data_IF_022694284577
#
_entry.id   IF_022694284577
#
_cell.length_a   1.000
_cell.length_b   1.000
_cell.length_c   1.000
_cell.angle_alpha   90.00
_cell.angle_beta   90.00
_cell.angle_gamma   90.00
#
_symmetry.space_group_name_H-M   'P 1'
#
loop_
_entity.id
_entity.type
_entity.pdbx_description
1 polymer ?
#
# COMPACT_ATOMS: atom_id res chain seq x y z
N UNK A 1 17.14 1.65 17.64
CA UNK A 1 16.09 1.08 18.30
C UNK A 1 15.95 0.65 20.45
N UNK A 2 16.10 1.43 20.53
CA UNK A 2 15.93 0.74 21.82
C UNK A 2 14.76 0.66 23.23
N UNK A 3 14.07 1.04 22.50
CA UNK A 3 12.45 1.22 22.53
C UNK A 3 11.35 -0.15 22.56
N UNK A 4 11.77 -1.09 21.18
CA UNK A 4 11.19 -2.31 21.18
C UNK A 4 12.29 -3.58 20.83
N UNK A 5 11.75 -4.74 21.56
CA UNK A 5 12.18 -5.59 21.54
C UNK A 5 11.59 -6.90 21.17
N UNK A 6 12.21 -7.98 20.76
CA UNK A 6 11.29 -9.77 20.51
C UNK A 6 11.30 -10.21 22.09
N UNK A 7 10.48 -10.43 22.95
CA UNK A 7 10.30 -12.04 23.77
C UNK A 7 10.91 -13.15 23.25
N UNK A 8 10.85 -13.51 24.26
CA UNK A 8 11.15 -15.41 24.00
C UNK A 8 10.06 -16.04 23.13
N UNK A 9 9.15 -15.70 22.66
CA UNK A 9 7.92 -16.41 22.09
C UNK A 9 7.92 -15.87 20.63
N UNK A 10 9.24 -14.63 20.36
CA UNK A 10 9.25 -14.28 18.76
C UNK A 10 7.81 -13.11 18.72
N UNK A 11 7.77 -12.77 19.92
CA UNK A 11 6.74 -11.26 19.47
C UNK A 11 7.46 -10.06 19.82
N UNK A 12 7.43 -8.97 18.74
CA UNK A 12 7.69 -7.27 19.28
C UNK A 12 6.62 -6.91 20.31
N UNK A 13 7.31 -6.60 21.04
CA UNK A 13 6.97 -5.74 22.12
C UNK A 13 7.58 -4.10 22.31
N UNK A 14 6.87 -3.18 23.23
CA UNK A 14 7.08 -1.96 23.08
C UNK A 14 7.68 -2.02 24.49
N UNK A 15 8.70 -1.22 24.90
CA UNK A 15 9.63 -1.26 26.27
C UNK A 15 9.68 0.44 26.38
N UNK A 16 10.11 0.86 27.86
CA UNK A 16 10.12 1.91 28.06
C UNK A 16 9.18 2.93 28.04
N UNK A 17 7.64 2.96 29.11
CA UNK A 17 6.74 3.79 29.31
C UNK A 17 6.97 4.92 29.82
N UNK A 18 8.14 4.53 30.29
CA UNK A 18 8.64 6.10 31.45
C UNK A 18 8.37 7.57 30.66
N UNK A 19 8.72 7.77 29.54
CA UNK A 19 7.91 9.12 28.78
C UNK A 19 6.85 8.59 28.43
N UNK A 20 5.83 7.79 28.28
CA UNK A 20 4.32 7.49 28.45
C UNK A 20 3.40 8.68 28.84
N UNK A 21 2.13 8.81 27.92
CA UNK A 21 1.30 10.36 28.54
C UNK A 21 0.02 9.61 28.57
N UNK A 22 -0.90 9.34 29.83
CA UNK A 22 -2.11 9.29 29.70
C UNK A 22 -3.19 10.30 29.33
N UNK A 23 -3.65 10.54 27.89
CA UNK A 23 -4.73 11.68 27.45
C UNK A 23 -5.86 11.32 28.05
N UNK A 24 -6.73 12.86 28.07
CA UNK A 24 -8.07 12.78 28.97
C UNK A 24 -8.47 12.47 27.60
N UNK A 25 -9.66 12.27 27.36
CA UNK A 25 -10.64 11.75 26.24
C UNK A 25 -10.81 12.55 25.70
N UNK A 26 -10.68 13.29 24.53
CA UNK A 26 -11.02 14.09 23.71
C UNK A 26 -9.49 15.52 23.51
N UNK A 27 -8.62 14.73 23.82
CA UNK A 27 -7.21 15.78 23.95
C UNK A 27 -6.25 14.52 22.88
N UNK A 28 -5.90 14.93 21.90
CA UNK A 28 -5.05 14.65 21.10
C UNK A 28 -3.62 15.21 20.78
N UNK A 29 -3.45 16.16 21.76
CA UNK A 29 -2.08 17.21 22.16
C UNK A 29 -1.07 17.06 23.15
N UNK A 30 -0.06 16.91 23.50
CA UNK A 30 1.17 17.40 24.51
C UNK A 30 1.89 17.48 24.23
N UNK A 31 2.90 17.90 25.34
CA UNK A 31 4.48 18.62 25.58
C UNK A 31 5.09 17.48 25.62
N UNK A 32 6.12 17.38 24.57
CA UNK A 32 6.94 16.53 25.74
C UNK A 32 8.41 16.88 26.30
N UNK A 33 8.80 16.23 26.41
CA UNK A 33 10.25 16.23 27.75
C UNK A 33 11.18 15.18 26.94
N UNK A 34 10.79 14.56 26.08
CA UNK A 34 11.81 13.38 25.64
C UNK A 34 13.09 13.22 25.23
N UNK A 35 13.45 11.95 24.39
CA UNK A 35 14.69 11.81 23.52
C UNK A 35 14.38 12.55 22.02
N UNK A 36 15.18 13.50 21.57
CA UNK A 36 14.66 14.40 20.39
C UNK A 36 15.23 13.89 19.33
N UNK A 37 16.78 12.67 19.30
CA UNK A 37 17.25 12.50 18.56
C UNK A 37 16.32 11.95 17.19
N UNK A 38 15.23 11.92 17.39
CA UNK A 38 14.79 10.79 15.98
C UNK A 38 13.66 11.98 15.26
N UNK A 39 13.07 12.88 15.40
CA UNK A 39 12.85 13.84 15.43
C UNK A 39 13.11 15.48 14.94
N UNK A 40 14.71 15.46 14.96
CA UNK A 40 15.67 16.41 14.38
C UNK A 40 15.45 16.79 13.01
N UNK A 41 14.98 15.76 11.87
CA UNK A 41 15.51 15.91 10.85
C UNK A 41 13.97 16.85 10.03
N UNK A 42 12.85 17.14 10.66
CA UNK A 42 11.92 17.62 10.32
C UNK A 42 11.09 18.27 10.91
N UNK A 43 11.52 18.93 12.34
CA UNK A 43 10.91 20.07 13.30
C UNK A 43 11.40 21.35 12.47
N UNK A 44 10.88 22.01 11.82
CA UNK A 44 11.56 23.38 11.64
C UNK A 44 11.37 24.59 12.95
N UNK A 45 10.35 24.26 13.85
CA UNK A 45 10.52 25.26 14.95
C UNK A 45 10.99 24.47 16.57
N UNK A 46 12.16 25.07 17.01
CA UNK A 46 12.18 24.62 18.70
C UNK A 46 11.26 25.18 19.22
N UNK A 47 10.13 25.81 19.44
CA UNK A 47 9.21 26.61 19.87
C UNK A 47 8.13 26.05 20.43
N UNK A 48 8.12 25.25 21.63
CA UNK A 48 6.81 24.54 22.24
C UNK A 48 6.73 23.26 21.32
N UNK A 49 6.94 22.26 21.09
CA UNK A 49 6.62 20.79 20.15
C UNK A 49 5.34 20.31 20.60
N UNK A 50 4.15 20.88 20.49
CA UNK A 50 3.22 20.21 20.54
C UNK A 50 2.63 19.00 19.94
N UNK A 51 3.56 17.43 20.86
CA UNK A 51 3.28 16.04 20.25
C UNK A 51 1.95 15.88 19.98
N UNK A 52 1.61 15.25 18.94
CA UNK A 52 0.29 14.59 18.69
C UNK A 52 0.73 13.26 18.28
N UNK A 53 -0.23 12.51 17.98
CA UNK A 53 -0.76 11.28 18.08
C UNK A 53 -0.49 10.66 16.44
N UNK A 54 -0.48 11.76 15.42
CA UNK A 54 0.35 11.45 14.47
C UNK A 54 1.53 11.56 13.98
N UNK A 55 2.32 12.14 15.54
CA UNK A 55 4.24 11.92 15.58
C UNK A 55 4.03 10.83 15.77
N UNK A 56 3.36 9.80 16.54
CA UNK A 56 3.96 8.85 16.75
C UNK A 56 3.91 7.30 15.48
N UNK A 57 2.68 8.00 14.96
CA UNK A 57 2.47 7.19 13.64
C UNK A 57 3.78 7.61 12.68
N UNK A 58 4.12 8.79 12.88
CA UNK A 58 5.49 9.30 12.32
C UNK A 58 6.90 8.43 12.04
N UNK A 59 7.56 8.33 13.37
CA UNK A 59 8.22 7.44 13.96
C UNK A 59 7.93 6.31 13.89
N UNK A 60 6.69 5.28 14.16
CA UNK A 60 6.78 4.25 13.30
C UNK A 60 6.76 3.79 12.27
N UNK A 61 6.58 4.64 10.79
CA UNK A 61 6.66 4.80 9.50
C UNK A 61 7.99 4.61 9.42
N UNK A 62 8.76 5.93 10.50
CA UNK A 62 10.60 5.62 10.10
C UNK A 62 11.25 4.35 11.05
N UNK A 63 10.93 3.95 11.63
CA UNK A 63 10.44 2.59 12.12
C UNK A 63 10.64 1.60 10.96
N UNK A 64 9.50 1.11 10.27
CA UNK A 64 9.34 0.12 9.54
C UNK A 64 10.31 0.37 8.70
N UNK A 65 10.40 1.46 7.95
CA UNK A 65 11.66 2.24 6.90
C UNK A 65 12.74 1.42 6.94
N UNK A 66 13.22 1.53 8.43
CA UNK A 66 14.42 1.38 8.78
C UNK A 66 14.69 -0.41 8.55
N UNK A 67 13.72 -1.11 9.04
CA UNK A 67 13.17 -2.33 9.49
C UNK A 67 13.74 -2.84 7.85
N UNK A 68 12.63 -2.55 6.91
CA UNK A 68 12.70 -2.59 5.51
C UNK A 68 14.38 -2.68 5.03
N UNK A 69 14.52 -1.24 4.95
CA UNK A 69 15.92 -1.07 5.09
C UNK A 69 17.28 -2.18 5.30
N UNK A 70 16.78 -3.12 6.21
CA UNK A 70 18.02 -3.97 7.01
C UNK A 70 17.29 -5.46 6.45
N UNK A 71 16.24 -5.86 6.24
CA UNK A 71 15.58 -6.93 5.36
C UNK A 71 16.03 -6.87 4.15
N UNK A 72 16.73 -5.96 2.86
CA UNK A 72 16.67 -5.93 1.77
C UNK A 72 18.05 -5.88 1.56
N UNK A 73 18.67 -4.94 2.18
CA UNK A 73 20.46 -4.90 2.79
C UNK A 73 21.53 -6.04 2.06
N UNK A 74 20.61 -7.42 2.25
CA UNK A 74 21.71 -8.37 1.79
C UNK A 74 22.16 -8.12 0.43
N UNK A 75 22.11 -7.39 -0.38
CA UNK A 75 22.55 -6.86 -2.00
C UNK A 75 22.31 -5.35 -2.65
N UNK A 76 21.08 -4.66 -1.83
CA UNK A 76 21.18 -3.37 -1.86
C UNK A 76 21.07 -2.40 -1.32
N UNK A 77 21.40 -1.51 -1.16
CA UNK A 77 21.34 -0.08 -0.03
C UNK A 77 20.65 0.62 -0.33
N UNK A 78 19.25 0.52 0.03
CA UNK A 78 17.88 1.24 0.00
C UNK A 78 18.75 2.86 0.24
N UNK A 79 18.75 4.10 0.43
CA UNK A 79 18.77 5.22 0.54
C UNK A 79 17.69 6.36 0.51
N UNK A 80 16.35 5.93 -0.45
CA UNK A 80 15.60 6.57 -0.21
C UNK A 80 14.37 5.77 -0.43
N UNK A 81 12.88 6.25 0.27
CA UNK A 81 11.67 5.68 -0.15
C UNK A 81 11.28 4.90 -1.58
N UNK A 82 12.19 5.57 -2.61
CA UNK A 82 12.09 5.29 -4.11
C UNK A 82 12.12 3.84 -4.17
N UNK A 83 13.84 3.70 -3.66
CA UNK A 83 14.44 2.15 -3.94
C UNK A 83 13.27 1.06 -3.36
N UNK A 84 12.47 1.15 -2.28
CA UNK A 84 11.33 0.23 -1.78
C UNK A 84 10.77 -0.59 -3.29
N UNK A 85 11.06 -1.79 -3.86
CA UNK A 85 10.05 -2.43 -4.93
C UNK A 85 8.90 -3.34 -4.26
N UNK A 86 8.56 -2.92 -2.88
CA UNK A 86 7.06 -3.90 -2.96
C UNK A 86 6.47 -2.35 -2.51
N UNK A 87 5.55 -2.02 -4.09
CA UNK A 87 4.44 -0.84 -3.89
C UNK A 87 3.38 -0.78 -2.64
N UNK A 88 3.11 -1.58 -1.96
CA UNK A 88 2.49 -1.59 -0.63
C UNK A 88 2.92 -1.46 0.72
N UNK A 89 4.15 -1.59 0.93
CA UNK A 89 4.84 -1.00 1.62
C UNK A 89 5.69 0.39 1.44
N UNK A 90 6.00 0.79 0.21
CA UNK A 90 6.36 2.24 0.20
C UNK A 90 5.05 3.26 0.16
N UNK A 91 3.61 3.25 -0.17
CA UNK A 91 2.35 3.33 -0.18
C UNK A 91 2.06 3.76 1.19
N UNK A 92 2.44 2.64 2.27
CA UNK A 92 1.73 2.62 3.49
C UNK A 92 2.92 3.55 4.18
N UNK A 93 4.37 3.47 4.23
CA UNK A 93 5.38 4.37 4.53
C UNK A 93 5.48 5.41 4.56
N UNK A 94 5.04 6.12 3.41
CA UNK A 94 4.97 7.12 2.93
C UNK A 94 3.49 7.96 3.70
N UNK A 95 2.29 7.13 3.32
CA UNK A 95 1.45 7.74 4.33
C UNK A 95 1.78 7.79 5.58
N UNK A 96 2.81 6.55 6.38
CA UNK A 96 3.04 7.32 8.27
C UNK A 96 3.54 7.57 7.83
N UNK A 97 4.32 8.45 7.28
CA UNK A 97 5.93 9.74 7.26
C UNK A 97 5.59 11.09 6.90
N UNK A 98 4.79 10.95 5.99
CA UNK A 98 4.45 11.75 4.97
C UNK A 98 3.46 13.31 5.87
N UNK A 99 4.14 14.15 6.20
CA UNK A 99 3.10 14.94 6.98
C UNK A 99 1.43 15.56 6.34
N UNK A 100 1.69 15.64 4.79
CA UNK A 100 0.53 15.95 4.68
C UNK A 100 -0.26 15.21 3.81
N UNK A 101 0.20 13.85 4.18
CA UNK A 101 -0.85 12.54 3.72
C UNK A 101 -1.72 12.19 5.10
N UNK A 102 -0.64 12.60 6.00
CA UNK A 102 -1.37 11.96 7.97
C UNK A 102 -2.13 12.88 8.37
N UNK A 103 -2.77 13.67 7.37
CA UNK A 103 -3.86 14.62 8.26
C UNK A 103 -5.16 14.06 8.47
N UNK A 104 -5.51 13.31 9.63
CA UNK A 104 -6.68 12.40 9.51
C UNK A 104 -6.01 10.77 9.46
N UNK A 105 -4.95 10.66 8.98
CA UNK A 105 -4.43 9.14 9.46
C UNK A 105 -4.80 8.46 10.93
N UNK A 106 -5.18 7.97 11.16
CA UNK A 106 -5.51 7.04 12.44
C UNK A 106 -4.39 5.68 12.21
N UNK A 107 -4.17 4.70 13.63
CA UNK A 107 -3.41 3.89 13.56
C UNK A 107 -4.15 2.71 13.03
N UNK A 108 -5.32 2.99 13.32
CA UNK A 108 -6.11 1.81 12.61
C UNK A 108 -6.47 1.92 11.26
N UNK A 109 -6.29 3.09 10.66
CA UNK A 109 -6.05 3.23 9.45
C UNK A 109 -5.09 2.52 9.06
N UNK A 110 -3.83 2.88 9.08
CA UNK A 110 -2.60 2.04 8.60
C UNK A 110 -2.47 0.37 9.11
N UNK A 111 -3.56 0.39 10.08
CA UNK A 111 -3.34 -1.40 10.63
C UNK A 111 -4.51 -1.97 9.27
N UNK A 112 -4.99 -1.32 8.67
CA UNK A 112 -6.41 -1.46 7.58
C UNK A 112 -5.83 -1.63 6.14
N UNK A 113 -4.60 -1.02 6.18
CA UNK A 113 -4.18 -0.53 5.06
C UNK A 113 -4.18 -1.98 4.34
N UNK A 114 -3.93 -2.25 2.94
CA UNK A 114 -3.58 -3.22 2.26
C UNK A 114 -2.07 -4.11 2.25
N UNK A 115 -1.39 -3.07 2.90
CA UNK A 115 -0.20 -4.31 3.12
C UNK A 115 -0.52 -5.57 4.04
N UNK A 116 -1.01 -5.13 5.05
CA UNK A 116 -1.28 -6.10 6.09
C UNK A 116 -2.35 -7.13 5.62
N UNK A 117 -2.83 -7.31 4.22
CA UNK A 117 -4.00 -7.98 4.12
C UNK A 117 -3.26 -9.42 3.74
N UNK A 118 -3.99 -10.44 3.76
CA UNK A 118 -3.92 -11.80 3.70
C UNK A 118 -3.95 -11.68 1.76
N UNK A 119 -3.70 -12.59 1.18
CA UNK A 119 -3.87 -12.94 -0.10
C UNK A 119 -5.24 -13.09 -0.55
N UNK A 120 -5.84 -13.60 0.36
CA UNK A 120 -7.42 -13.65 0.09
C UNK A 120 -8.20 -12.45 0.41
N UNK A 121 -7.91 -12.03 1.23
CA UNK A 121 -8.50 -10.63 1.48
C UNK A 121 -8.29 -9.82 0.26
N UNK A 122 -7.02 -9.89 -0.13
CA UNK A 122 -6.61 -9.28 -1.25
C UNK A 122 -7.81 -9.68 -3.09
N UNK A 123 -7.72 -11.15 -2.99
CA UNK A 123 -8.69 -11.22 -3.86
C UNK A 123 -10.25 -11.24 -3.68
N UNK A 124 -10.78 -11.23 -2.65
CA UNK A 124 -11.90 -11.19 -2.24
C UNK A 124 -12.67 -9.60 -2.15
N UNK A 125 -11.46 -8.81 -2.28
CA UNK A 125 -11.71 -7.08 -2.55
C UNK A 125 -11.63 -6.63 -3.83
N UNK A 126 -10.88 -7.42 -4.93
CA UNK A 126 -10.62 -7.47 -6.49
C UNK A 126 -11.97 -7.78 -6.98
N UNK A 127 -12.29 -8.95 -6.07
CA UNK A 127 -13.38 -10.01 -7.06
C UNK A 127 -14.53 -8.86 -6.69
N UNK A 128 -15.33 -8.38 -5.25
CA UNK A 128 -15.98 -7.34 -5.35
C UNK A 128 -15.97 -6.42 -5.74
N UNK A 129 -14.97 -5.66 -6.11
CA UNK A 129 -15.08 -4.43 -7.27
C UNK A 129 -15.65 -4.91 -8.45
N UNK A 130 -14.64 -6.08 -8.84
CA UNK A 130 -15.22 -6.39 -10.13
C UNK A 130 -16.76 -6.88 -10.50
N UNK A 131 -17.43 -6.79 -9.48
CA UNK A 131 -19.18 -7.29 -9.10
C UNK A 131 -19.59 -5.90 -9.36
N UNK A 132 -18.62 -4.35 -8.91
CA UNK A 132 -19.89 -3.66 -8.81
C UNK A 132 -20.13 -3.34 -10.02
N UNK A 133 -21.41 -2.56 -10.00
CA UNK A 133 -22.22 -2.48 -12.02
C UNK A 133 -21.41 -1.02 -12.66
N UNK A 134 -20.33 -0.45 -12.36
CA UNK A 134 -19.95 0.26 -12.80
C UNK A 134 -18.87 -0.08 -13.62
N UNK A 135 -18.52 -1.40 -13.09
CA UNK A 135 -17.18 -2.09 -13.14
C UNK A 135 -17.36 -2.84 -14.37
N UNK A 136 -18.67 -3.55 -14.12
CA UNK A 136 -19.73 -4.83 -15.56
C UNK A 136 -20.00 -3.56 -16.72
N UNK A 137 -20.09 -2.31 -16.55
CA UNK A 137 -19.92 -1.64 -17.92
C UNK A 137 -18.94 -1.32 -18.48
N UNK A 138 -17.65 -2.25 -18.30
CA UNK A 138 -16.47 -1.94 -19.16
C UNK A 138 -16.07 -1.68 -20.37
N UNK A 139 -17.31 -1.54 -21.32
CA UNK A 139 -17.12 -1.07 -22.67
C UNK A 139 -17.84 0.04 -22.64
N UNK A 140 -18.95 0.76 -22.03
CA UNK A 140 -19.70 1.90 -22.02
C UNK A 140 -19.31 2.35 -20.55
N UNK A 141 -18.11 2.50 -20.06
CA UNK A 141 -17.69 2.66 -18.58
C UNK A 141 -17.68 4.51 -18.36
N UNK A 142 -17.97 4.76 -17.42
CA UNK A 142 -18.03 6.33 -17.33
C UNK A 142 -16.62 6.68 -17.21
N UNK A 143 -16.75 7.70 -18.38
CA UNK A 143 -14.98 8.26 -18.70
C UNK A 143 -14.83 9.22 -17.27
N UNK A 144 -15.14 9.57 -16.38
CA UNK A 144 -14.62 10.30 -15.41
C UNK A 144 -14.03 9.64 -14.80
N UNK A 145 -15.14 8.73 -14.33
CA UNK A 145 -14.25 7.23 -13.62
C UNK A 145 -13.20 6.46 -13.94
N UNK A 146 -13.26 6.13 -15.15
CA UNK A 146 -11.82 5.73 -15.86
C UNK A 146 -10.70 7.09 -15.88
N UNK A 147 -11.31 8.22 -16.08
CA UNK A 147 -10.26 9.13 -15.57
C UNK A 147 -9.40 8.97 -14.54
N UNK A 148 -10.09 9.34 -13.55
CA UNK A 148 -10.02 9.12 -11.86
C UNK A 148 -8.85 7.92 -11.60
N UNK A 149 -9.44 6.54 -12.48
CA UNK A 149 -8.44 5.54 -11.81
C UNK A 149 -7.37 5.63 -12.54
N UNK A 150 -6.97 5.83 -13.60
CA UNK A 150 -5.93 6.56 -14.60
C UNK A 150 -5.50 7.53 -13.97
N UNK A 151 -5.76 8.24 -13.09
CA UNK A 151 -4.87 9.51 -12.67
C UNK A 151 -4.43 8.59 -11.22
N UNK A 152 -4.53 7.66 -10.92
CA UNK A 152 -3.36 6.78 -9.76
C UNK A 152 -2.66 6.28 -10.38
N UNK A 153 -2.72 5.97 -11.76
CA UNK A 153 -1.29 5.15 -12.61
C UNK A 153 -0.35 6.39 -12.52
N UNK A 154 1.17 6.01 -12.32
CA UNK A 154 1.94 6.98 -12.54
C UNK A 154 2.44 7.15 -14.16
N UNK A 155 2.15 6.46 -15.06
CA UNK A 155 1.88 6.70 -16.53
C UNK A 155 0.02 6.56 -17.44
N UNK A 156 -0.78 5.85 -16.56
CA UNK A 156 -1.90 5.56 -17.28
C UNK A 156 -1.80 4.83 -18.30
N UNK A 157 -0.53 4.22 -18.52
CA UNK A 157 -0.59 3.28 -19.69
C UNK A 157 -0.70 1.77 -19.20
N UNK A 158 -0.36 1.33 -18.28
CA UNK A 158 -0.55 0.19 -18.14
C UNK A 158 -2.02 -0.46 -18.18
N UNK A 159 -3.10 0.42 -17.70
CA UNK A 159 -4.37 0.01 -18.30
C UNK A 159 -4.63 0.16 -19.89
N UNK A 160 -4.19 0.74 -20.49
CA UNK A 160 -4.72 0.46 -21.77
C UNK A 160 -3.99 -0.29 -22.64
N UNK A 161 -3.31 -1.56 -21.78
CA UNK A 161 -2.14 -2.50 -22.31
C UNK A 161 -1.94 -3.95 -21.45
N UNK A 162 -2.82 -3.70 -20.46
CA UNK A 162 -2.85 -4.63 -19.18
C UNK A 162 -2.90 -6.46 -19.79
N UNK A 163 -3.76 -6.60 -21.22
CA UNK A 163 -3.80 -8.06 -21.81
C UNK A 163 -2.10 -7.89 -21.67
N UNK A 164 -1.10 -7.55 -22.64
CA UNK A 164 0.46 -7.53 -23.07
C UNK A 164 1.01 -8.06 -21.74
N UNK A 165 0.68 -7.82 -20.26
CA UNK A 165 1.15 -8.69 -18.98
C UNK A 165 0.47 -9.90 -18.38
N UNK A 166 -0.79 -10.55 -19.08
CA UNK A 166 -1.54 -11.57 -19.01
C UNK A 166 -0.69 -12.22 -19.88
N UNK A 167 -0.69 -13.89 -20.05
CA UNK A 167 -0.35 -14.67 -20.81
C UNK A 167 -1.23 -14.53 -21.96
N UNK A 168 -1.35 -14.61 -23.39
CA UNK A 168 -1.95 -15.04 -24.68
C UNK A 168 -2.89 -15.68 -24.28
N UNK A 169 -2.99 -17.25 -23.73
CA UNK A 169 -3.58 -18.32 -23.82
C UNK A 169 -4.46 -17.70 -22.86
N UNK A 170 -4.04 -17.33 -21.31
CA UNK A 170 -4.93 -17.22 -20.78
C UNK A 170 -6.31 -16.41 -20.62
N UNK A 171 -5.92 -15.04 -21.80
CA UNK A 171 -6.82 -14.01 -22.06
C UNK A 171 -7.95 -14.86 -23.30
N UNK A 172 -7.37 -15.82 -23.81
CA UNK A 172 -7.84 -16.39 -24.57
C UNK A 172 -9.01 -17.36 -24.45
N UNK A 173 -8.37 -18.13 -23.06
CA UNK A 173 -9.57 -18.45 -22.55
C UNK A 173 -10.69 -17.82 -21.78
N UNK A 174 -10.32 -16.41 -21.06
CA UNK A 174 -11.10 -15.69 -20.14
C UNK A 174 -12.05 -14.70 -21.11
N UNK A 175 -11.87 -14.84 -21.96
CA UNK A 175 -12.41 -13.98 -23.13
C UNK A 175 -13.51 -14.55 -23.43
N UNK A 176 -14.90 -14.51 -23.04
CA UNK A 176 -15.59 -14.64 -23.88
C UNK A 176 -16.54 -14.72 -25.28
N UNK A 177 -17.28 -14.09 -25.30
CA UNK A 177 -17.83 -13.35 -26.69
C UNK A 177 -17.64 -12.03 -27.10
N UNK A 178 -17.46 -11.27 -25.99
CA UNK A 178 -16.73 -9.96 -25.98
C UNK A 178 -15.65 -10.02 -25.54
N UNK A 179 -14.65 -9.02 -25.99
CA UNK A 179 -13.23 -9.04 -26.03
C UNK A 179 -13.69 -7.95 -24.44
N UNK A 180 -12.57 -8.34 -23.03
CA UNK A 180 -12.51 -6.93 -22.44
C UNK A 180 -12.00 -5.86 -22.85
N UNK A 181 -11.90 -4.95 -22.36
CA UNK A 181 -11.60 -3.38 -22.85
C UNK A 181 -10.05 -3.03 -22.29
N UNK A 182 -9.21 -2.70 -23.05
CA UNK A 182 -8.15 -2.20 -22.90
C UNK A 182 -8.21 -0.79 -22.01
N UNK A 183 -8.59 -1.11 -20.51
CA UNK A 183 -8.97 0.30 -19.43
C UNK A 183 -9.11 -0.99 -17.96
N UNK A 184 -9.18 -0.26 -16.78
CA UNK A 184 -8.85 -0.19 -15.70
C UNK A 184 -9.93 -1.55 -15.25
N UNK A 185 -11.32 -1.24 -16.04
CA UNK A 185 -12.54 -1.69 -16.04
C UNK A 185 -12.94 -2.97 -16.60
N UNK A 186 -12.34 -3.10 -17.66
CA UNK A 186 -11.88 -4.37 -17.94
C UNK A 186 -10.80 -5.51 -17.78
N UNK A 187 -10.00 -4.93 -17.19
CA UNK A 187 -8.96 -5.66 -15.73
C UNK A 187 -9.66 -6.29 -14.74
N UNK A 188 -10.31 -5.21 -14.38
CA UNK A 188 -11.01 -5.71 -13.20
C UNK A 188 -12.34 -6.65 -12.93
N UNK A 189 -12.74 -6.42 -14.32
CA UNK A 189 -14.15 -7.97 -14.87
C UNK A 189 -12.91 -9.04 -15.06
N UNK A 190 -11.76 -8.85 -15.68
CA UNK A 190 -10.93 -10.28 -15.99
C UNK A 190 -10.68 -11.10 -14.38
N UNK A 191 -10.25 -10.43 -13.79
CA UNK A 191 -9.80 -10.55 -12.55
C UNK A 191 -10.90 -11.41 -12.13
N UNK A 192 -11.63 -11.04 -11.82
CA UNK A 192 -13.06 -11.11 -11.32
C UNK A 192 -13.65 -12.73 -11.93
N UNK A 193 -13.74 -12.67 -13.35
CA UNK A 193 -14.16 -13.37 -13.75
C UNK A 193 -13.19 -14.49 -13.66
N UNK A 194 -11.88 -14.52 -13.40
CA UNK A 194 -11.15 -15.73 -13.07
C UNK A 194 -10.63 -16.35 -12.19
N UNK A 195 -10.81 -15.30 -11.26
CA UNK A 195 -11.57 -16.39 -9.59
C UNK A 195 -12.75 -16.99 -9.46
N UNK A 196 -13.83 -16.21 -10.04
CA UNK A 196 -15.11 -16.95 -10.25
C UNK A 196 -15.34 -18.19 -11.32
N UNK A 197 -14.99 -17.67 -12.17
CA UNK A 197 -15.17 -19.26 -13.07
C UNK A 197 -14.00 -20.23 -13.36
N UNK A 198 -12.82 -19.87 -13.22
CA UNK A 198 -11.49 -20.04 -13.32
C UNK A 198 -10.82 -20.89 -12.52
N UNK A 199 -11.07 -20.95 -11.12
CA UNK A 199 -10.04 -20.83 -10.02
C UNK A 199 -9.25 -21.95 -9.93
N UNK A 200 -9.15 -22.44 -11.04
CA UNK A 200 -8.09 -23.42 -11.40
C UNK A 200 -6.75 -22.54 -12.31
N UNK A 201 -6.97 -21.61 -12.93
CA UNK A 201 -6.24 -20.73 -13.72
C UNK A 201 -5.71 -19.37 -12.79
N UNK A 202 -6.57 -19.27 -11.98
CA UNK A 202 -6.44 -18.09 -11.06
C UNK A 202 -5.50 -18.42 -9.60
N UNK A 203 -5.37 -19.72 -9.54
CA UNK A 203 -4.28 -20.30 -8.77
C UNK A 203 -2.80 -20.25 -9.41
N UNK A 204 -2.83 -20.71 -10.60
CA UNK A 204 -1.47 -20.32 -11.62
C UNK A 204 -1.28 -18.89 -11.77
N UNK A 205 -2.72 -17.72 -11.72
CA UNK A 205 -2.01 -16.32 -11.75
C UNK A 205 -1.52 -16.03 -10.02
N UNK A 206 -0.27 -15.51 -10.61
CA UNK A 206 0.22 -15.02 -8.84
C UNK A 206 -0.39 -13.22 -9.46
N UNK A 207 -1.26 -13.39 -8.29
CA UNK A 207 -2.16 -11.86 -8.34
C UNK A 207 -0.62 -10.93 -8.23
N UNK A 208 0.63 -11.45 -7.64
CA UNK A 208 1.44 -9.94 -7.29
C UNK A 208 2.03 -10.15 -8.87
N UNK A 209 1.81 -10.57 -9.88
CA UNK A 209 2.54 -10.43 -11.13
C UNK A 209 2.09 -9.32 -11.17
N UNK A 210 0.49 -9.23 -11.52
CA UNK A 210 -0.60 -8.16 -11.51
C UNK A 210 -0.23 -7.01 -11.11
N UNK A 211 -0.09 -7.14 -9.68
CA UNK A 211 0.82 -6.00 -8.93
C UNK A 211 2.27 -5.29 -8.97
N UNK A 212 3.29 -6.31 -9.11
CA UNK A 212 4.26 -5.95 -9.73
C UNK A 212 5.02 -5.61 -10.98
N UNK A 213 4.40 -5.70 -11.87
CA UNK A 213 4.33 -5.08 -13.76
C UNK A 213 3.50 -4.08 -13.41
N UNK A 214 2.77 -3.28 -12.80
CA UNK A 214 2.27 -1.98 -12.58
C UNK A 214 2.99 -0.91 -12.56
N UNK A 215 4.58 -1.10 -11.77
CA UNK A 215 4.85 -0.24 -11.79
C UNK A 215 6.92 -0.73 -12.34
N UNK A 216 7.31 -1.92 -12.53
CA UNK A 216 8.62 -2.14 -12.98
C UNK A 216 8.11 -2.14 -14.46
N UNK A 217 7.92 -1.86 -15.20
CA UNK A 217 7.21 -1.59 -17.28
C UNK A 217 8.06 0.23 -17.06
N UNK A 218 8.78 1.05 -15.90
CA UNK A 218 9.59 1.84 -16.00
C UNK A 218 11.48 1.00 -15.91
N UNK A 219 11.39 -0.16 -15.75
CA UNK A 219 13.05 -0.42 -16.11
C UNK A 219 13.26 -1.79 -16.98
N UNK A 220 13.01 -1.75 -17.92
CA UNK A 220 13.73 -2.14 -18.89
C UNK A 220 14.07 -1.14 -20.21
N UNK A 221 15.19 -0.53 -20.08
CA UNK A 221 15.96 -0.24 -21.52
C UNK A 221 17.14 0.11 -20.63
#
# INVERSE_FOLDING_TARGET
>A
MENVCIDNNGKIRLTNFTNSKFLVSGQNNWIDAGTRCWMKEFLKDENEIKHKLSTEIQEAGMLFFDIYKCMDNIYKKHTTLDDIGDILAKDLIEQMINEKQQCGTTVEDCLNHPYFWSEERRILYLTKVGNHKEVSKYHDADLKLLTLFESYAEDGSFFKQWKDQVSPELIQKMEGKKSYAENPFGLLRCIRNMHEHHPKDAAEFDVRIGWYQFHTSGQIH
#
